data_IF_819830455538
#
_entry.id   IF_819830455538
#
_cell.length_a   1.000
_cell.length_b   1.000
_cell.length_c   1.000
_cell.angle_alpha   90.00
_cell.angle_beta   90.00
_cell.angle_gamma   90.00
#
_symmetry.space_group_name_H-M   'P 1'
#
loop_
_entity.id
_entity.type
_entity.pdbx_description
1 polymer ?
#
# COMPACT_ATOMS: atom_id res chain seq x y z
N UNK A 1 -10.65 -43.90 -9.57
CA UNK A 1 -9.52 -43.51 -8.93
C UNK A 1 -8.74 -42.47 -8.75
N UNK A 2 -7.50 -42.73 -9.95
CA UNK A 2 -6.17 -41.64 -10.76
C UNK A 2 -6.80 -40.67 -11.66
N UNK A 3 -8.07 -40.62 -12.43
CA UNK A 3 -8.86 -39.31 -12.91
C UNK A 3 -9.43 -38.65 -11.98
N UNK A 4 -10.21 -38.78 -10.64
CA UNK A 4 -10.41 -38.21 -9.83
C UNK A 4 -9.33 -37.60 -9.25
N UNK A 5 -8.59 -38.00 -8.40
CA UNK A 5 -7.22 -37.94 -8.49
C UNK A 5 -6.62 -36.84 -9.05
N UNK A 6 -6.75 -36.90 -9.97
CA UNK A 6 -5.68 -35.61 -10.94
C UNK A 6 -7.23 -34.52 -10.89
N UNK A 7 -8.19 -34.53 -11.33
CA UNK A 7 -8.96 -33.40 -11.60
C UNK A 7 -9.15 -32.73 -10.10
N UNK A 8 -8.76 -33.34 -8.74
CA UNK A 8 -8.52 -33.13 -7.53
C UNK A 8 -7.33 -32.53 -7.51
N UNK A 9 -6.28 -32.49 -7.85
CA UNK A 9 -4.86 -31.87 -8.10
C UNK A 9 -5.11 -30.78 -9.00
N UNK A 10 -5.52 -30.45 -10.10
CA UNK A 10 -5.90 -29.87 -10.78
C UNK A 10 -6.70 -28.48 -10.75
N UNK A 11 -8.00 -29.03 -9.48
CA UNK A 11 -8.55 -28.08 -8.81
C UNK A 11 -7.60 -27.08 -7.98
N UNK A 12 -7.06 -27.86 -7.19
CA UNK A 12 -6.17 -27.57 -6.29
C UNK A 12 -4.89 -26.26 -7.01
N UNK A 13 -4.62 -26.73 -8.02
CA UNK A 13 -3.21 -26.23 -8.55
C UNK A 13 -4.26 -24.94 -8.89
N UNK A 14 -5.42 -24.84 -9.47
CA UNK A 14 -6.27 -23.59 -9.76
C UNK A 14 -6.39 -22.91 -9.58
N UNK A 15 -6.75 -23.32 -7.83
CA UNK A 15 -7.29 -21.99 -6.47
C UNK A 15 -6.13 -21.70 -6.11
N UNK A 16 -5.18 -22.49 -6.06
CA UNK A 16 -3.91 -21.92 -5.30
C UNK A 16 -2.81 -20.93 -6.19
N UNK A 17 -3.16 -20.84 -7.16
CA UNK A 17 -2.50 -19.88 -8.36
C UNK A 17 -3.10 -19.02 -8.26
N UNK A 18 -4.71 -18.98 -8.52
CA UNK A 18 -5.50 -17.62 -8.19
C UNK A 18 -5.32 -17.09 -6.94
N UNK A 19 -5.11 -17.78 -5.65
CA UNK A 19 -5.05 -17.16 -4.71
C UNK A 19 -3.54 -16.16 -4.52
N UNK A 20 -2.88 -16.51 -5.84
CA UNK A 20 -1.33 -16.05 -5.32
C UNK A 20 -1.54 -14.54 -6.45
N UNK A 21 -2.16 -14.80 -7.27
CA UNK A 21 -2.52 -13.28 -8.25
C UNK A 21 -3.45 -12.60 -7.47
N UNK A 22 -4.54 -12.98 -6.70
CA UNK A 22 -5.45 -12.22 -6.05
C UNK A 22 -4.82 -11.57 -4.87
N UNK A 23 -3.56 -11.92 -3.71
CA UNK A 23 -2.93 -11.58 -3.10
C UNK A 23 -1.92 -10.52 -3.46
N UNK A 24 -0.96 -10.43 -4.58
CA UNK A 24 -0.94 -9.39 -5.08
C UNK A 24 -1.64 -7.97 -5.37
N UNK A 25 -2.32 -8.71 -6.24
CA UNK A 25 -3.49 -7.34 -6.84
C UNK A 25 -4.05 -6.68 -5.54
N UNK A 26 -4.49 -7.50 -4.33
CA UNK A 26 -4.57 -6.85 -2.89
C UNK A 26 -4.12 -6.00 -1.93
N UNK A 27 -2.54 -6.53 -2.19
CA UNK A 27 -1.18 -5.49 -1.76
C UNK A 27 -1.34 -4.78 -2.45
N UNK A 28 -1.06 -4.45 -3.67
CA UNK A 28 -0.91 -3.25 -4.74
C UNK A 28 -1.63 -2.22 -4.48
N UNK A 29 -3.38 -2.53 -4.12
CA UNK A 29 -4.34 -2.11 -4.05
C UNK A 29 -4.44 -1.65 -2.87
N UNK A 30 -4.10 -2.52 -1.55
CA UNK A 30 -4.28 -1.61 -0.15
C UNK A 30 -3.11 -0.88 0.35
N UNK A 31 -1.93 -0.59 -0.31
CA UNK A 31 -0.70 -0.27 0.21
C UNK A 31 -1.21 0.74 -0.22
N UNK A 32 -1.26 1.30 -1.51
CA UNK A 32 -1.34 2.51 -2.32
C UNK A 32 -2.37 3.33 -1.35
N UNK A 33 -3.57 2.49 -0.97
CA UNK A 33 -4.59 3.63 -0.72
C UNK A 33 -4.37 3.67 0.55
N UNK A 34 -3.45 3.22 2.16
CA UNK A 34 -3.12 3.36 3.05
C UNK A 34 -2.16 4.24 3.21
N UNK A 35 -1.00 4.14 2.26
CA UNK A 35 0.12 5.51 2.49
C UNK A 35 -0.57 6.43 1.77
N UNK A 36 -1.11 6.79 0.42
CA UNK A 36 -2.00 7.60 0.25
C UNK A 36 -2.83 8.20 2.00
N UNK A 37 -3.74 7.63 2.68
CA UNK A 37 -4.08 7.87 3.90
C UNK A 37 -3.49 8.87 5.10
N UNK A 38 -2.09 7.90 5.26
CA UNK A 38 -0.78 8.55 5.72
C UNK A 38 -0.45 9.83 5.50
N UNK A 39 -0.39 9.71 3.77
CA UNK A 39 0.15 10.83 3.82
C UNK A 39 -0.63 12.18 3.68
N UNK A 40 -1.94 12.13 3.56
CA UNK A 40 -3.49 13.16 3.21
C UNK A 40 -3.17 14.10 4.91
N UNK A 41 -2.96 12.81 6.15
CA UNK A 41 -2.66 13.18 7.53
C UNK A 41 -1.47 14.15 7.68
N UNK A 42 -0.28 13.95 7.71
CA UNK A 42 1.24 14.31 7.52
C UNK A 42 0.36 16.01 6.45
N UNK A 43 0.29 16.00 5.07
CA UNK A 43 -0.29 17.01 4.76
C UNK A 43 -1.25 17.87 5.11
N UNK A 44 -1.96 17.83 6.38
CA UNK A 44 -2.94 18.72 6.96
C UNK A 44 -2.04 18.81 8.43
N UNK A 45 -0.81 18.71 9.02
CA UNK A 45 -0.26 18.94 9.90
C UNK A 45 0.63 20.23 9.62
N UNK A 46 1.62 20.16 8.08
CA UNK A 46 2.30 21.14 7.46
C UNK A 46 1.35 22.32 7.19
N UNK A 47 -0.41 22.27 7.09
CA UNK A 47 -0.87 23.41 6.54
C UNK A 47 -1.42 24.33 8.05
N UNK A 48 -1.08 24.23 8.84
CA UNK A 48 -0.89 25.23 10.46
C UNK A 48 0.53 25.90 10.64
N UNK A 49 1.48 25.38 9.39
CA UNK A 49 2.54 26.28 9.56
C UNK A 49 2.30 27.17 8.53
N UNK A 50 1.72 28.57 8.47
CA UNK A 50 1.35 29.09 7.44
C UNK A 50 0.92 30.66 8.22
N UNK A 51 1.34 30.68 9.17
CA UNK A 51 1.92 32.46 9.56
C UNK A 51 2.93 32.97 8.67
N UNK A 52 3.20 33.56 7.57
CA UNK A 52 3.62 35.00 6.98
C UNK A 52 4.44 35.75 7.60
N UNK A 53 5.71 35.36 8.00
CA UNK A 53 6.43 36.78 8.46
C UNK A 53 8.00 36.62 7.60
N UNK A 54 8.31 37.87 6.97
CA UNK A 54 9.40 37.70 6.08
C UNK A 54 10.53 38.48 6.91
N UNK A 55 11.73 37.61 7.27
CA UNK A 55 12.92 38.55 7.89
C UNK A 55 13.83 37.25 7.95
N UNK A 56 14.66 37.30 7.41
CA UNK A 56 16.11 37.16 7.66
C UNK A 56 16.80 37.16 9.23
N UNK A 57 17.32 35.87 9.58
CA UNK A 57 18.15 35.64 10.90
C UNK A 57 18.42 34.19 10.61
N UNK A 58 19.71 33.49 10.20
CA UNK A 58 20.65 33.00 10.70
C UNK A 58 20.37 32.34 12.15
N UNK A 59 20.05 30.84 12.12
CA UNK A 59 20.69 29.87 13.23
C UNK A 59 19.79 28.68 13.18
N UNK A 60 20.90 27.67 13.33
CA UNK A 60 21.12 26.59 14.36
C UNK A 60 20.02 25.54 14.23
N UNK A 61 20.57 24.27 13.56
CA UNK A 61 20.59 23.10 14.13
C UNK A 61 18.82 22.37 14.64
N UNK A 62 18.69 21.79 13.51
CA UNK A 62 17.26 20.57 14.24
C UNK A 62 17.37 19.83 13.25
N UNK A 63 18.47 18.47 13.80
CA UNK A 63 18.48 17.36 14.00
C UNK A 63 17.46 16.70 14.19
N UNK A 64 16.27 16.83 12.79
CA UNK A 64 15.28 16.20 13.03
C UNK A 64 15.17 14.84 12.46
N UNK A 65 15.64 13.51 13.53
CA UNK A 65 15.14 12.30 13.33
C UNK A 65 13.55 12.48 13.71
N UNK A 66 13.01 12.22 12.41
CA UNK A 66 11.85 11.60 12.35
C UNK A 66 11.82 10.46 12.59
N UNK A 67 11.86 10.21 13.93
CA UNK A 67 10.98 9.02 14.36
C UNK A 67 10.04 8.23 14.01
N UNK A 68 9.12 8.72 13.97
CA UNK A 68 7.99 8.46 13.74
C UNK A 68 7.60 7.89 12.22
N UNK A 69 8.26 7.91 11.10
CA UNK A 69 8.09 6.85 10.44
C UNK A 69 7.97 5.95 10.39
N UNK A 70 9.02 4.97 10.51
CA UNK A 70 9.12 3.39 11.10
C UNK A 70 7.69 3.10 11.60
N UNK A 71 7.40 3.44 12.29
CA UNK A 71 6.12 2.82 13.59
C UNK A 71 4.99 2.92 12.69
N UNK A 72 4.25 3.99 12.06
CA UNK A 72 3.18 3.96 11.07
C UNK A 72 3.56 3.29 9.97
N UNK A 73 4.97 3.06 9.44
CA UNK A 73 5.24 2.29 7.98
C UNK A 73 4.77 0.25 8.52
N UNK A 74 5.38 0.17 9.59
CA UNK A 74 5.32 -1.32 10.16
C UNK A 74 3.93 -1.51 10.49
N UNK A 75 2.86 -0.31 10.74
CA UNK A 75 1.50 -0.57 11.32
C UNK A 75 0.78 -0.86 9.60
N UNK A 76 1.22 0.04 9.09
CA UNK A 76 0.71 -0.25 7.60
C UNK A 76 0.84 -1.98 7.08
N UNK A 77 2.12 -1.86 7.39
CA UNK A 77 2.56 -3.68 6.38
C UNK A 77 1.79 -4.60 7.29
N UNK A 78 1.58 -4.31 8.78
CA UNK A 78 1.21 -5.24 9.48
C UNK A 78 -0.40 -5.73 9.31
N UNK A 79 -0.82 -4.55 9.15
CA UNK A 79 -2.33 -4.53 8.92
C UNK A 79 -2.76 -5.16 7.65
N UNK A 80 -1.80 -4.57 6.40
CA UNK A 80 -2.22 -5.09 5.09
C UNK A 80 -1.83 -6.96 4.76
N UNK A 81 -0.54 -6.90 5.92
CA UNK A 81 -0.27 -8.71 5.46
C UNK A 81 -1.55 -9.33 6.20
N UNK A 82 -1.69 -9.00 7.25
CA UNK A 82 -3.06 -9.60 8.25
C UNK A 82 -4.25 -9.63 6.80
N UNK A 83 -4.96 -8.44 6.35
CA UNK A 83 -6.10 -8.96 5.74
C UNK A 83 -5.60 -9.41 4.41
N UNK A 84 -4.55 -9.71 3.95
CA UNK A 84 -4.27 -10.79 2.59
C UNK A 84 -4.16 -12.18 3.40
N UNK A 85 -3.42 -12.45 4.49
CA UNK A 85 -3.60 -13.65 5.30
C UNK A 85 -4.54 -14.17 5.57
N UNK A 86 -5.44 -13.73 5.71
CA UNK A 86 -6.56 -13.55 6.07
C UNK A 86 -8.21 -13.88 5.14
N UNK A 87 -7.53 -13.32 3.87
CA UNK A 87 -8.13 -13.69 2.39
C UNK A 87 -8.09 -15.19 2.29
N UNK A 88 -6.86 -15.55 1.94
CA UNK A 88 -5.62 -16.97 1.88
C UNK A 88 -6.21 -17.84 2.76
N UNK A 89 -6.38 -17.66 4.50
CA UNK A 89 -6.95 -18.47 5.07
C UNK A 89 -8.31 -18.78 4.46
N UNK A 90 -9.12 -18.13 4.14
CA UNK A 90 -10.30 -18.66 4.04
C UNK A 90 -10.71 -18.90 3.03
N UNK A 91 -10.11 -18.50 1.72
CA UNK A 91 -10.01 -19.05 0.01
C UNK A 91 -9.58 -20.22 0.27
N UNK A 92 -8.56 -20.38 0.72
CA UNK A 92 -7.46 -22.10 0.23
C UNK A 92 -8.00 -22.95 1.58
N UNK A 93 -8.80 -22.61 2.65
CA UNK A 93 -9.16 -23.60 3.61
C UNK A 93 -10.62 -24.03 3.00
N UNK A 94 -11.18 -23.34 2.62
CA UNK A 94 -12.68 -23.62 2.05
C UNK A 94 -12.63 -24.17 0.65
N UNK A 95 -11.44 -24.25 -0.28
CA UNK A 95 -11.33 -25.15 -1.65
C UNK A 95 -10.33 -26.28 -1.62
N UNK A 96 -10.38 -25.99 0.09
CA UNK A 96 -9.64 -27.62 -0.08
C UNK A 96 -7.87 -27.49 -0.71
N UNK A 97 -7.07 -26.30 -0.33
CA UNK A 97 -6.02 -26.07 -0.68
C UNK A 97 -5.00 -27.12 0.07
N UNK A 98 -3.79 -27.03 -0.28
CA UNK A 98 -2.78 -27.69 0.79
C UNK A 98 -2.08 -27.43 1.57
N UNK A 99 -1.96 -28.15 2.87
CA UNK A 99 -1.03 -26.50 4.33
C UNK A 99 -0.19 -26.70 3.88
N UNK A 100 1.00 -27.40 2.45
CA UNK A 100 1.99 -26.83 1.79
C UNK A 100 1.67 -25.95 1.81
N UNK A 101 1.42 -25.29 0.49
CA UNK A 101 0.38 -24.21 -0.52
C UNK A 101 0.25 -23.07 0.48
N UNK A 102 -0.81 -23.38 1.37
CA UNK A 102 -1.13 -22.46 2.36
C UNK A 102 0.18 -21.84 3.01
N UNK A 103 1.07 -22.97 3.41
CA UNK A 103 1.98 -22.24 4.07
C UNK A 103 2.96 -21.15 3.23
N UNK A 104 3.71 -21.65 2.24
CA UNK A 104 4.06 -20.96 0.86
C UNK A 104 3.50 -19.61 0.80
N UNK A 105 2.28 -19.40 0.88
CA UNK A 105 1.52 -17.99 0.68
C UNK A 105 1.73 -17.14 1.92
N UNK A 106 1.39 -17.76 3.31
CA UNK A 106 1.69 -16.74 4.53
C UNK A 106 3.58 -16.57 4.05
N UNK A 107 4.44 -17.19 3.65
CA UNK A 107 5.69 -16.81 3.64
C UNK A 107 5.90 -16.10 2.54
N UNK A 108 5.07 -15.83 1.65
CA UNK A 108 5.95 -14.69 0.27
C UNK A 108 4.73 -13.30 0.63
N UNK A 109 3.72 -13.38 1.17
CA UNK A 109 3.07 -12.54 1.66
C UNK A 109 3.50 -11.11 1.86
N UNK A 110 4.61 -11.04 3.51
CA UNK A 110 5.04 -10.15 3.90
C UNK A 110 6.17 -9.52 2.77
N UNK A 111 6.91 -10.26 1.72
CA UNK A 111 7.94 -10.02 1.04
C UNK A 111 7.21 -8.97 0.16
N UNK A 112 6.23 -9.35 -0.59
CA UNK A 112 5.53 -8.85 -0.80
C UNK A 112 5.26 -7.56 -0.70
N UNK A 113 4.56 -7.45 0.61
CA UNK A 113 4.25 -6.27 1.02
C UNK A 113 5.33 -4.97 0.94
N UNK A 114 6.17 -5.57 1.58
CA UNK A 114 7.30 -5.14 2.14
C UNK A 114 7.89 -4.33 0.80
N UNK A 115 7.86 -5.22 -0.59
CA UNK A 115 8.52 -4.51 -1.95
C UNK A 115 7.55 -3.88 -2.29
N UNK A 116 6.81 -3.76 -2.33
CA UNK A 116 5.35 -2.59 -2.64
C UNK A 116 5.20 -1.55 -1.64
N UNK A 117 6.00 -1.35 -1.01
CA UNK A 117 5.72 0.16 -0.10
C UNK A 117 7.30 0.19 -0.32
N UNK A 118 8.32 0.29 -0.38
CA UNK A 118 9.80 0.19 -0.93
C UNK A 118 9.55 1.06 -2.01
N UNK A 119 8.89 0.83 -2.71
CA UNK A 119 8.50 0.70 -4.44
C UNK A 119 8.11 1.98 -4.40
N UNK A 120 6.94 2.34 -3.50
CA UNK A 120 6.02 3.41 -3.46
C UNK A 120 6.42 4.65 -2.76
N UNK A 121 7.51 4.39 -2.04
CA UNK A 121 8.43 5.55 -1.36
C UNK A 121 9.65 5.62 -2.08
N UNK A 122 10.21 5.43 -3.06
CA UNK A 122 10.43 5.38 -4.40
C UNK A 122 10.23 6.68 -4.99
N UNK A 123 8.64 6.22 -5.33
CA UNK A 123 8.13 6.82 -6.25
C UNK A 123 7.72 8.14 -5.73
N UNK A 124 7.28 8.34 -4.25
CA UNK A 124 6.69 9.48 -3.58
C UNK A 124 7.66 10.45 -3.71
N UNK A 125 9.27 9.92 -3.26
CA UNK A 125 10.52 11.06 -2.88
C UNK A 125 10.69 11.43 -4.74
N UNK A 126 10.53 10.98 -5.80
CA UNK A 126 10.73 11.71 -7.03
C UNK A 126 9.33 12.43 -7.24
N UNK A 127 7.85 12.41 -6.89
CA UNK A 127 6.94 12.84 -6.77
C UNK A 127 7.12 14.52 -6.30
N UNK A 128 8.54 14.23 -5.32
CA UNK A 128 7.88 15.60 -4.69
C UNK A 128 9.84 16.53 -5.29
N UNK A 129 9.94 15.64 -6.03
CA UNK A 129 10.99 16.80 -6.82
C UNK A 129 10.04 17.37 -8.03
N UNK A 130 9.58 17.18 -8.62
CA UNK A 130 8.75 17.44 -9.50
C UNK A 130 7.91 18.76 -9.51
N UNK A 131 8.04 19.73 -10.01
CA UNK A 131 7.18 21.29 -9.69
C UNK A 131 5.59 20.90 -9.59
N UNK A 132 4.98 21.64 -8.60
CA UNK A 132 3.63 22.04 -8.53
C UNK A 132 2.71 21.72 -10.07
N UNK A 133 2.06 20.43 -10.33
CA UNK A 133 1.31 20.18 -11.47
C UNK A 133 0.30 21.94 -11.02
N UNK A 134 0.18 23.00 -12.53
CA UNK A 134 -1.32 23.85 -12.69
C UNK A 134 -2.07 22.34 -12.88
N UNK A 135 -3.05 22.90 -11.60
CA UNK A 135 -4.46 22.10 -12.19
C UNK A 135 -5.74 23.20 -13.31
N UNK A 136 -5.60 22.46 -14.49
CA UNK A 136 -6.71 23.26 -15.24
C UNK A 136 -7.66 24.33 -14.79
N UNK A 137 -7.92 25.17 -14.93
CA UNK A 137 -8.24 26.19 -14.09
C UNK A 137 -10.06 25.37 -15.28
N UNK A 138 -11.07 25.05 -14.42
CA UNK A 138 -12.60 24.88 -14.78
C UNK A 138 -12.86 26.28 -14.77
N UNK A 139 -12.90 26.95 -16.01
CA UNK A 139 -13.94 27.97 -16.21
C UNK A 139 -15.39 27.75 -16.10
N UNK A 140 -15.64 28.93 -15.00
CA UNK A 140 -17.46 28.83 -14.33
C UNK A 140 -18.01 28.92 -15.63
N UNK A 141 -19.33 28.40 -16.23
CA UNK A 141 -19.80 28.46 -17.18
C UNK A 141 -20.63 30.05 -17.12
N UNK A 142 -20.53 30.94 -17.95
CA UNK A 142 -21.67 32.40 -18.00
C UNK A 142 -23.25 31.79 -17.80
N UNK A 143 -23.23 31.91 -16.42
CA UNK A 143 -24.73 32.40 -16.86
C UNK A 143 -25.30 33.14 -17.45
N UNK A 144 -26.14 32.89 -18.65
CA UNK A 144 -27.24 33.78 -19.65
C UNK A 144 -27.96 34.88 -18.52
N UNK A 145 -28.21 35.94 -18.70
CA UNK A 145 -28.81 36.99 -17.83
C UNK A 145 -30.53 36.42 -18.00
#
# INVERSE_FOLDING_TARGET
NEQQQEMINNEESTVYSQAIHYAYRMVYLRVSLDVSRSMKNMSSLDENSSTVTPSVAESDSLDAESGFDETEQTDIAAVVTKFVSRFVDKVCNDSGVTQEHVKSLHQMIPGVVAMHIETLEAVNRESKRLPPVQKPKICQPLLLP
#
